data_IF_865732533617
#
_entry.id   IF_865732533617
#
_cell.length_a   1.000
_cell.length_b   1.000
_cell.length_c   1.000
_cell.angle_alpha   90.00
_cell.angle_beta   90.00
_cell.angle_gamma   90.00
#
_symmetry.space_group_name_H-M   'P 1'
#
loop_
_entity.id
_entity.type
_entity.pdbx_description
1 polymer ?
#
# COMPACT_ATOMS: atom_id res chain seq x y z
N UNK A 1 -11.80 -32.13 27.85
CA UNK A 1 -12.68 -31.81 27.37
C UNK A 1 -13.30 -30.01 27.23
N UNK A 2 -13.11 -29.14 28.33
CA UNK A 2 -13.54 -28.03 28.26
C UNK A 2 -12.19 -26.91 28.35
N UNK A 3 -10.98 -27.16 28.34
CA UNK A 3 -10.20 -26.37 27.76
C UNK A 3 -9.98 -26.34 25.98
N UNK A 4 -10.45 -27.43 25.91
CA UNK A 4 -10.25 -27.35 23.85
C UNK A 4 -11.09 -26.62 23.36
N UNK A 5 -12.55 -26.52 24.11
CA UNK A 5 -13.37 -26.06 23.53
C UNK A 5 -13.35 -24.21 23.84
N UNK A 6 -12.77 -24.18 24.70
CA UNK A 6 -12.15 -22.30 25.11
C UNK A 6 -11.31 -22.26 24.19
N UNK A 7 -10.02 -23.15 23.86
CA UNK A 7 -9.30 -22.58 22.93
C UNK A 7 -9.72 -22.49 21.31
N UNK A 8 -10.83 -23.10 21.11
CA UNK A 8 -11.48 -23.54 19.79
C UNK A 8 -12.34 -21.76 19.80
N UNK A 9 -13.17 -21.39 20.46
CA UNK A 9 -14.14 -19.71 20.72
C UNK A 9 -12.88 -18.95 20.69
N UNK A 10 -11.59 -18.97 21.58
CA UNK A 10 -10.47 -18.11 21.30
C UNK A 10 -10.01 -17.94 19.57
N UNK A 11 -10.07 -18.99 19.71
CA UNK A 11 -9.40 -18.80 18.04
C UNK A 11 -10.23 -18.21 16.94
N UNK A 12 -11.56 -18.69 17.14
CA UNK A 12 -12.92 -18.28 15.81
C UNK A 12 -12.55 -16.85 16.31
N UNK A 13 -12.70 -16.25 17.75
CA UNK A 13 -12.69 -15.08 17.78
C UNK A 13 -11.82 -13.95 17.13
N UNK A 14 -10.57 -14.60 17.16
CA UNK A 14 -9.16 -13.75 16.63
C UNK A 14 -9.71 -13.89 15.13
N UNK A 15 -9.84 -14.79 14.87
CA UNK A 15 -10.25 -14.74 12.97
C UNK A 15 -11.26 -13.56 12.63
N UNK A 16 -12.19 -13.78 13.16
CA UNK A 16 -13.63 -13.03 12.93
C UNK A 16 -13.08 -11.20 13.01
N UNK A 17 -11.54 -10.85 14.15
CA UNK A 17 -11.59 -9.69 14.36
C UNK A 17 -10.90 -9.38 13.25
N UNK A 18 -9.50 -10.20 12.82
CA UNK A 18 -9.06 -10.31 11.53
C UNK A 18 -9.29 -9.82 10.53
N UNK A 19 -10.75 -10.51 10.31
CA UNK A 19 -11.49 -10.68 8.74
C UNK A 19 -12.10 -9.24 8.66
N UNK A 20 -12.91 -8.50 9.60
CA UNK A 20 -13.34 -7.30 10.00
C UNK A 20 -12.68 -6.15 9.68
N UNK A 21 -10.81 -6.42 10.42
CA UNK A 21 -9.73 -5.08 10.14
C UNK A 21 -9.52 -5.00 8.92
N UNK A 22 -9.15 -6.34 7.92
CA UNK A 22 -8.89 -6.24 6.55
C UNK A 22 -10.09 -5.89 5.71
N UNK A 23 -11.01 -5.79 5.70
CA UNK A 23 -12.41 -5.50 4.67
C UNK A 23 -12.09 -3.80 4.98
N UNK A 24 -11.86 -2.80 5.18
CA UNK A 24 -11.89 -1.49 5.45
C UNK A 24 -10.60 -1.33 4.46
N UNK A 25 -9.47 -1.67 4.73
CA UNK A 25 -8.03 -1.13 4.29
C UNK A 25 -8.24 -1.78 3.17
N UNK A 26 -8.59 -2.70 2.34
CA UNK A 26 -8.72 -3.81 1.25
C UNK A 26 -9.53 -2.57 0.07
N UNK A 27 -11.14 -2.25 0.88
CA UNK A 27 -11.86 -1.56 0.25
C UNK A 27 -11.03 -0.15 -0.70
N UNK A 28 -10.33 0.23 0.75
CA UNK A 28 -9.30 1.66 -0.02
C UNK A 28 -8.47 1.19 -1.04
N UNK A 29 -8.14 0.42 -0.77
CA UNK A 29 -6.81 0.18 -2.09
C UNK A 29 -7.70 -0.72 -2.96
N UNK A 30 -8.43 -1.15 -2.87
CA UNK A 30 -9.23 -1.92 -4.55
C UNK A 30 -9.64 -0.66 -4.97
N UNK A 31 -10.16 0.18 -3.96
CA UNK A 31 -11.19 1.79 -4.73
C UNK A 31 -9.97 2.52 -5.58
N UNK A 32 -8.84 2.47 -5.16
CA UNK A 32 -7.58 3.40 -5.60
C UNK A 32 -7.23 2.77 -6.76
N UNK A 33 -6.90 1.27 -7.23
CA UNK A 33 -6.22 0.61 -8.30
C UNK A 33 -7.60 0.75 -9.08
N UNK A 34 -9.33 0.43 -8.79
CA UNK A 34 -10.01 0.76 -9.57
C UNK A 34 -10.06 2.16 -10.36
N UNK A 35 -9.64 3.24 -9.82
CA UNK A 35 -9.42 4.35 -10.44
C UNK A 35 -8.48 4.66 -11.54
N UNK A 36 -7.67 4.12 -11.89
CA UNK A 36 -6.14 4.79 -11.83
C UNK A 36 -6.45 4.00 -13.24
N UNK A 37 -6.39 4.80 -14.42
CA UNK A 37 -6.30 4.60 -15.94
C UNK A 37 -5.09 4.25 -16.53
N UNK A 38 -5.33 2.88 -16.58
CA UNK A 38 -3.85 1.52 -17.41
C UNK A 38 -2.88 2.12 -16.88
N UNK A 39 -2.56 0.51 -16.78
CA UNK A 39 -1.08 0.33 -16.84
C UNK A 39 -0.29 0.97 -18.26
N UNK A 40 0.69 2.05 -17.97
CA UNK A 40 1.49 2.53 -18.97
C UNK A 40 2.44 1.63 -19.57
N UNK A 41 2.49 0.42 -19.73
CA UNK A 41 3.34 -0.45 -20.20
C UNK A 41 3.72 0.14 -21.88
N UNK A 42 4.43 0.85 -21.92
CA UNK A 42 4.76 1.60 -23.02
C UNK A 42 6.26 2.27 -23.58
N UNK A 43 6.84 2.95 -22.39
CA UNK A 43 7.82 3.46 -22.34
C UNK A 43 9.32 3.58 -21.42
N UNK A 44 10.09 2.88 -22.00
CA UNK A 44 11.55 2.75 -21.67
C UNK A 44 11.41 2.95 -19.90
N UNK A 45 11.40 1.89 -19.25
CA UNK A 45 12.38 1.43 -18.17
C UNK A 45 11.46 2.00 -16.51
N UNK A 46 10.71 1.13 -16.12
CA UNK A 46 10.43 2.20 -14.88
C UNK A 46 11.70 2.94 -14.04
N UNK A 47 11.43 4.42 -14.38
CA UNK A 47 12.91 5.08 -13.67
C UNK A 47 11.95 6.42 -12.84
N UNK A 48 12.56 7.45 -12.25
CA UNK A 48 11.93 8.48 -11.16
C UNK A 48 12.06 9.39 -12.38
N UNK A 49 10.74 10.35 -12.26
CA UNK A 49 11.30 11.21 -12.86
C UNK A 49 12.50 12.51 -12.64
N UNK A 50 12.70 12.52 -11.32
CA UNK A 50 13.99 13.24 -10.50
C UNK A 50 14.73 12.13 -10.26
N UNK A 51 16.15 12.95 -10.15
CA UNK A 51 17.36 12.02 -9.96
C UNK A 51 17.33 11.88 -8.33
N UNK A 52 18.51 11.14 -8.10
CA UNK A 52 18.50 10.43 -6.45
C UNK A 52 18.30 11.69 -5.27
N UNK A 53 18.91 12.88 -5.69
CA UNK A 53 18.89 14.17 -4.37
C UNK A 53 17.47 14.05 -4.71
N UNK A 54 16.36 14.47 -5.21
CA UNK A 54 15.01 14.08 -4.71
C UNK A 54 14.63 12.81 -4.15
N UNK A 55 14.08 12.17 -5.77
CA UNK A 55 13.79 10.75 -4.86
C UNK A 55 15.25 9.23 -4.48
N UNK A 56 14.96 9.73 -3.06
CA UNK A 56 16.10 8.89 -2.32
C UNK A 56 15.97 9.49 -1.30
N UNK A 57 16.72 10.86 -1.21
CA UNK A 57 17.08 11.91 -0.13
C UNK A 57 16.45 12.73 0.14
N UNK A 58 15.42 12.96 -0.43
CA UNK A 58 14.46 14.52 0.48
C UNK A 58 13.38 13.45 0.14
N UNK A 59 12.60 12.84 -0.81
CA UNK A 59 11.31 11.94 -0.99
C UNK A 59 12.60 10.58 -0.20
N UNK A 60 11.68 9.60 0.40
CA UNK A 60 12.40 8.62 1.11
C UNK A 60 10.83 7.49 0.55
N UNK A 61 10.85 5.89 0.62
CA UNK A 61 10.28 5.12 1.09
C UNK A 61 8.95 5.35 1.47
N UNK A 62 9.55 6.03 2.56
CA UNK A 62 8.39 6.37 3.96
C UNK A 62 7.24 7.19 3.17
N UNK A 63 7.67 8.24 2.53
CA UNK A 63 6.60 9.18 2.01
C UNK A 63 5.50 9.04 1.40
N UNK A 64 6.13 7.49 0.54
CA UNK A 64 4.79 7.17 -0.58
C UNK A 64 3.59 6.44 0.07
N UNK A 65 4.11 6.24 1.56
CA UNK A 65 3.14 5.69 1.80
C UNK A 65 1.70 6.49 3.33
N UNK A 66 2.77 7.90 2.83
CA UNK A 66 2.00 9.04 3.70
C UNK A 66 0.63 9.66 3.05
N UNK A 67 0.00 10.46 3.41
CA UNK A 67 -1.39 10.76 2.93
C UNK A 67 -1.00 12.72 3.05
N UNK A 68 0.26 12.54 2.99
CA UNK A 68 0.82 14.38 2.90
C UNK A 68 0.95 14.53 1.17
N UNK A 69 1.16 16.01 1.16
CA UNK A 69 1.46 16.85 0.02
C UNK A 69 3.02 16.47 -0.43
N UNK A 70 3.87 15.97 0.17
CA UNK A 70 5.27 15.26 -0.32
C UNK A 70 4.85 13.23 -0.58
N UNK A 71 3.70 13.17 -0.36
CA UNK A 71 3.60 11.44 -0.64
C UNK A 71 2.54 11.62 -1.94
N UNK A 72 2.35 12.85 -2.36
CA UNK A 72 1.01 12.37 -3.54
C UNK A 72 2.02 12.92 -4.56
N UNK A 73 3.35 14.41 -4.31
CA UNK A 73 4.73 14.22 -4.88
C UNK A 73 5.25 12.39 -5.17
N UNK A 74 5.59 11.93 -4.31
CA UNK A 74 6.49 10.57 -4.26
C UNK A 74 5.84 10.04 -5.19
N UNK A 75 4.60 10.04 -5.38
CA UNK A 75 3.60 8.60 -6.41
C UNK A 75 3.79 9.29 -7.45
N UNK A 76 3.29 10.22 -7.44
CA UNK A 76 3.23 11.11 -9.04
C UNK A 76 4.71 10.87 -9.91
N UNK A 77 6.08 11.31 -9.17
CA UNK A 77 6.94 11.76 -9.84
C UNK A 77 8.92 10.75 -9.60
N UNK A 78 8.52 9.97 -8.49
CA UNK A 78 9.00 8.76 -7.69
C UNK A 78 8.61 7.36 -7.89
N UNK A 79 8.34 7.13 -8.91
CA UNK A 79 7.78 5.83 -9.22
C UNK A 79 7.88 4.67 -9.13
N UNK A 80 9.28 4.69 -9.02
CA UNK A 80 10.54 3.45 -9.47
C UNK A 80 11.01 2.86 -7.72
N UNK A 81 11.24 4.16 -6.89
CA UNK A 81 11.06 4.59 -5.52
C UNK A 81 9.62 4.04 -4.81
N UNK A 82 8.77 4.25 -5.21
CA UNK A 82 7.87 4.06 -4.34
C UNK A 82 7.11 2.66 -4.92
N UNK A 83 7.91 1.87 -6.00
CA UNK A 83 7.18 0.48 -6.28
C UNK A 83 5.87 0.35 -7.37
N UNK A 84 5.68 1.89 -7.47
CA UNK A 84 4.44 2.18 -8.45
C UNK A 84 4.53 1.54 -10.20
N UNK A 85 6.07 1.73 -10.05
CA UNK A 85 6.49 0.74 -11.50
C UNK A 85 7.56 -0.10 -10.72
#
# INVERSE_FOLDING_TARGET
MKYLAVLFIALLGVVMISGSVMEDDLYELVREFANDPAPRHGRNGCVNRFAKNICGDLVSQKNCRAASRMGRFARQHCQFLCGLC
#
